data_IF_518865414821
#
_entry.id   IF_518865414821
#
_cell.length_a   1.000
_cell.length_b   1.000
_cell.length_c   1.000
_cell.angle_alpha   90.00
_cell.angle_beta   90.00
_cell.angle_gamma   90.00
#
_symmetry.space_group_name_H-M   'P 1'
#
loop_
_entity.id
_entity.type
_entity.pdbx_description
1 polymer ?
#
# COMPACT_ATOMS: atom_id res chain seq x y z
N UNK A 1 -18.94 -9.38 10.33
CA UNK A 1 -19.87 -8.20 9.88
C UNK A 1 -19.17 -6.79 9.48
N UNK A 2 -19.56 -6.59 7.70
CA UNK A 2 -19.18 -5.63 7.48
C UNK A 2 -19.93 -4.85 5.95
N UNK A 3 -19.59 -3.75 5.69
CA UNK A 3 -20.31 -2.87 4.70
C UNK A 3 -20.33 -3.32 3.17
N UNK A 4 -19.07 -3.81 3.48
CA UNK A 4 -18.34 -3.78 1.64
C UNK A 4 -17.92 -5.68 1.53
N UNK A 5 -18.61 -6.14 0.44
CA UNK A 5 -19.02 -7.55 0.27
C UNK A 5 -17.72 -7.86 -0.26
N UNK A 6 -16.89 -7.03 -1.16
CA UNK A 6 -15.61 -7.67 -1.75
C UNK A 6 -14.32 -7.69 -0.78
N UNK A 7 -14.59 -7.30 0.54
CA UNK A 7 -13.86 -7.11 1.99
C UNK A 7 -13.95 -8.07 2.35
N UNK A 8 -15.36 -8.41 2.67
CA UNK A 8 -16.15 -9.55 3.53
C UNK A 8 -15.50 -11.12 3.12
N UNK A 9 -15.53 -11.35 1.12
CA UNK A 9 -15.30 -12.19 0.72
C UNK A 9 -13.09 -12.53 0.82
N UNK A 10 -12.68 -11.18 0.79
CA UNK A 10 -11.37 -11.88 0.99
C UNK A 10 -10.90 -11.45 2.46
N UNK A 11 -11.52 -11.34 3.24
CA UNK A 11 -11.48 -11.95 4.87
C UNK A 11 -11.96 -13.17 5.04
N UNK A 12 -13.42 -13.50 4.61
CA UNK A 12 -13.76 -15.09 4.35
C UNK A 12 -12.23 -16.07 3.22
N UNK A 13 -11.90 -15.50 2.40
CA UNK A 13 -10.82 -16.04 2.09
C UNK A 13 -9.59 -16.49 2.93
N UNK A 14 -9.09 -15.51 3.76
CA UNK A 14 -8.38 -15.67 4.61
C UNK A 14 -8.32 -17.31 5.42
N UNK A 15 -9.78 -16.43 6.12
CA UNK A 15 -9.94 -17.50 7.37
C UNK A 15 -9.88 -19.14 6.37
N UNK A 16 -10.91 -19.16 5.79
CA UNK A 16 -10.91 -20.85 4.81
C UNK A 16 -9.67 -21.65 4.29
N UNK A 17 -8.76 -20.54 4.40
CA UNK A 17 -7.15 -20.59 4.25
C UNK A 17 -6.26 -21.18 5.21
N UNK A 18 -6.14 -20.13 6.44
CA UNK A 18 -5.68 -20.94 7.44
C UNK A 18 -6.27 -22.01 7.70
N UNK A 19 -7.92 -22.31 7.51
CA UNK A 19 -8.33 -23.26 7.96
C UNK A 19 -8.06 -24.56 7.30
N UNK A 20 -8.16 -24.37 6.39
CA UNK A 20 -6.97 -25.45 4.70
C UNK A 20 -5.80 -25.79 5.26
N UNK A 21 -4.93 -24.85 5.43
CA UNK A 21 -3.87 -25.13 5.90
C UNK A 21 -3.27 -25.93 7.46
N UNK A 22 -4.38 -25.90 8.04
CA UNK A 22 -4.50 -26.68 9.73
C UNK A 22 -5.30 -28.35 9.13
N UNK A 23 -5.42 -28.32 8.32
CA UNK A 23 -5.85 -29.95 7.84
C UNK A 23 -7.04 -29.97 7.50
N UNK A 24 -8.06 -29.21 7.48
CA UNK A 24 -9.41 -29.06 7.67
C UNK A 24 -9.88 -28.90 6.26
N UNK A 25 -10.69 -29.60 6.32
CA UNK A 25 -12.04 -29.53 4.36
C UNK A 25 -12.85 -28.26 4.18
N UNK A 26 -12.15 -27.95 3.03
CA UNK A 26 -13.26 -26.08 2.80
C UNK A 26 -14.58 -27.04 1.78
N UNK A 27 -15.61 -26.44 1.75
CA UNK A 27 -16.55 -26.71 1.29
C UNK A 27 -17.25 -25.60 0.79
N UNK A 28 -17.64 -25.70 -0.47
CA UNK A 28 -18.30 -24.53 -1.17
C UNK A 28 -19.63 -24.08 -0.74
N UNK A 29 -20.62 -23.25 -0.40
CA UNK A 29 -21.82 -22.75 0.08
C UNK A 29 -22.44 -21.94 -1.17
N UNK A 30 -23.61 -22.15 -1.34
CA UNK A 30 -24.41 -20.62 -2.17
C UNK A 30 -25.23 -20.17 -1.04
N UNK A 31 -24.83 -19.15 -1.65
CA UNK A 31 -25.92 -18.20 -0.46
C UNK A 31 -26.64 -17.43 -1.63
N UNK A 32 -28.08 -17.68 -1.38
CA UNK A 32 -29.00 -17.20 -2.34
C UNK A 32 -29.70 -16.23 -2.02
N UNK A 33 -29.80 -14.61 -2.74
CA UNK A 33 -30.33 -13.55 -2.52
C UNK A 33 -30.68 -12.76 -3.22
N UNK A 34 -30.50 -11.61 -3.27
CA UNK A 34 -30.97 -10.54 -4.79
C UNK A 34 -29.62 -10.85 -6.02
N UNK A 35 -28.79 -11.31 -5.59
CA UNK A 35 -27.72 -12.20 -6.15
C UNK A 35 -27.27 -13.24 -5.96
N UNK A 36 -27.49 -14.53 -6.79
CA UNK A 36 -26.51 -15.91 -6.00
C UNK A 36 -25.17 -15.85 -5.99
N UNK A 37 -24.32 -16.59 -4.70
CA UNK A 37 -23.01 -16.22 -4.79
C UNK A 37 -22.62 -17.40 -4.12
N UNK A 38 -21.35 -17.69 -4.42
CA UNK A 38 -20.53 -19.23 -4.59
C UNK A 38 -19.49 -18.97 -3.26
N UNK A 39 -19.24 -18.90 -2.53
CA UNK A 39 -18.52 -19.36 -1.28
C UNK A 39 -17.65 -20.12 -0.48
N UNK A 40 -16.47 -20.01 -0.62
CA UNK A 40 -15.54 -19.57 -0.67
C UNK A 40 -15.43 -19.44 -1.81
N UNK A 41 -14.53 -18.23 -2.99
CA UNK A 41 -14.00 -18.26 -4.63
C UNK A 41 -12.55 -17.85 -3.81
N UNK A 42 -11.83 -18.62 -4.14
CA UNK A 42 -10.49 -18.97 -4.08
C UNK A 42 -9.59 -19.23 -5.06
N UNK A 43 -10.48 -18.58 -6.27
CA UNK A 43 -9.64 -18.15 -7.80
C UNK A 43 -8.81 -17.31 -7.71
N UNK A 44 -7.49 -16.87 -7.88
CA UNK A 44 -6.56 -15.98 -7.94
C UNK A 44 -7.17 -14.75 -9.02
N UNK A 45 -6.79 -13.69 -8.36
CA UNK A 45 -6.53 -12.55 -9.28
C UNK A 45 -5.60 -12.29 -10.27
N UNK A 46 -5.75 -11.23 -11.45
CA UNK A 46 -4.43 -11.61 -12.23
C UNK A 46 -3.81 -10.10 -12.37
N UNK A 47 -2.74 -9.86 -12.32
CA UNK A 47 -2.06 -8.38 -12.83
C UNK A 47 -1.20 -8.59 -13.56
N UNK A 48 -1.17 -7.95 -14.59
CA UNK A 48 0.14 -7.61 -15.87
C UNK A 48 1.12 -7.14 -15.10
N UNK A 49 2.25 -7.52 -14.90
CA UNK A 49 3.94 -6.98 -14.67
C UNK A 49 4.89 -6.84 -15.88
N UNK A 50 5.42 -5.60 -16.01
CA UNK A 50 6.69 -5.72 -16.97
C UNK A 50 7.92 -5.95 -16.18
N UNK A 51 8.86 -6.89 -16.55
CA UNK A 51 9.98 -6.84 -16.42
C UNK A 51 10.85 -5.61 -16.49
N UNK A 52 10.64 -5.13 -17.46
CA UNK A 52 11.83 -3.81 -17.60
C UNK A 52 11.01 -2.80 -16.70
N UNK A 53 9.58 -2.82 -16.15
CA UNK A 53 9.16 -1.80 -14.98
C UNK A 53 9.88 -2.50 -13.72
N UNK A 54 9.75 -3.93 -13.80
CA UNK A 54 10.00 -4.17 -12.08
C UNK A 54 12.00 -3.70 -12.28
N UNK A 55 12.79 -3.94 -12.97
CA UNK A 55 14.34 -3.98 -13.12
C UNK A 55 14.72 -2.14 -13.53
N UNK A 56 13.56 -1.49 -13.85
CA UNK A 56 13.74 0.29 -13.65
C UNK A 56 13.40 0.79 -12.16
N UNK A 57 12.40 0.12 -11.53
CA UNK A 57 11.78 0.51 -9.95
C UNK A 57 13.15 0.04 -9.16
N UNK A 58 13.67 -1.31 -9.60
CA UNK A 58 14.63 -1.44 -8.44
C UNK A 58 15.75 -1.02 -8.59
N UNK A 59 16.06 -0.70 -10.01
CA UNK A 59 17.51 -0.51 -10.03
C UNK A 59 18.26 -1.65 -10.20
N UNK A 60 17.57 -2.90 -10.47
CA UNK A 60 18.19 -4.84 -10.91
C UNK A 60 18.23 -4.67 -12.56
N UNK A 61 19.01 -5.94 -12.78
CA UNK A 61 18.58 -6.56 -13.93
C UNK A 61 18.45 -8.10 -14.21
N UNK A 62 17.35 -8.12 -13.44
CA UNK A 62 16.52 -9.35 -13.59
C UNK A 62 16.43 -9.77 -14.64
N UNK A 63 16.77 -11.43 -15.09
CA UNK A 63 16.39 -12.07 -16.23
C UNK A 63 14.56 -12.18 -15.28
N UNK A 64 14.05 -13.27 -16.68
CA UNK A 64 12.59 -13.32 -16.62
C UNK A 64 12.49 -14.59 -15.78
N UNK A 65 13.70 -15.85 -15.54
CA UNK A 65 13.91 -16.79 -14.61
C UNK A 65 14.28 -16.26 -13.06
N UNK A 66 15.02 -15.11 -12.76
CA UNK A 66 15.58 -14.76 -11.47
C UNK A 66 13.74 -13.73 -10.83
N UNK A 67 12.98 -13.09 -11.52
CA UNK A 67 11.79 -12.32 -11.44
C UNK A 67 10.61 -13.67 -11.09
N UNK A 68 10.56 -14.87 -11.98
CA UNK A 68 9.46 -15.99 -11.42
C UNK A 68 9.87 -17.07 -10.05
N UNK A 69 11.28 -16.60 -10.31
CA UNK A 69 11.82 -17.27 -8.77
C UNK A 69 11.03 -16.37 -7.29
N UNK A 70 11.42 -15.16 -7.77
CA UNK A 70 11.72 -14.31 -6.19
C UNK A 70 10.16 -13.97 -6.35
N UNK A 71 9.04 -14.24 -7.15
CA UNK A 71 7.71 -14.37 -7.23
C UNK A 71 7.11 -15.51 -6.38
N UNK A 72 7.60 -16.41 -6.99
CA UNK A 72 7.31 -17.67 -6.26
C UNK A 72 8.13 -17.95 -4.65
N UNK A 73 8.58 -17.19 -4.14
CA UNK A 73 9.25 -17.14 -3.06
C UNK A 73 8.29 -16.69 -1.74
N UNK A 74 7.25 -15.68 -2.73
CA UNK A 74 6.31 -14.35 -2.42
C UNK A 74 4.70 -15.28 -2.31
N UNK A 75 4.78 -16.52 -2.67
CA UNK A 75 3.59 -17.29 -3.32
C UNK A 75 2.83 -16.74 -4.67
N UNK A 76 3.53 -16.32 -4.56
CA UNK A 76 2.76 -15.91 -6.76
C UNK A 76 3.00 -16.95 -7.76
N UNK A 77 2.02 -17.07 -8.79
CA UNK A 77 2.43 -17.79 -9.91
C UNK A 77 2.41 -16.49 -11.03
N UNK A 78 3.83 -17.20 -11.87
CA UNK A 78 4.50 -15.98 -12.89
C UNK A 78 4.06 -16.94 -14.17
N UNK A 79 3.17 -16.19 -15.19
CA UNK A 79 2.99 -16.99 -16.33
C UNK A 79 3.02 -15.82 -17.75
N UNK A 80 3.43 -15.53 -18.60
CA UNK A 80 3.69 -14.84 -19.46
C UNK A 80 3.54 -13.53 -19.38
N UNK A 81 3.95 -12.94 -18.17
CA UNK A 81 3.91 -11.31 -17.63
C UNK A 81 2.95 -11.40 -17.23
N UNK A 82 1.90 -12.04 -16.95
CA UNK A 82 1.14 -12.28 -15.58
C UNK A 82 1.26 -12.79 -14.28
N UNK A 83 0.86 -11.88 -13.38
CA UNK A 83 1.22 -12.96 -11.61
C UNK A 83 -0.13 -13.00 -11.73
N UNK A 84 -0.47 -14.35 -10.89
CA UNK A 84 -1.64 -14.90 -10.21
C UNK A 84 -1.41 -14.19 -8.93
N UNK A 85 -2.49 -13.81 -8.39
CA UNK A 85 -2.95 -13.34 -6.88
C UNK A 85 -3.31 -13.89 -6.56
N UNK A 86 -3.03 -14.82 -4.87
CA UNK A 86 -3.28 -15.91 -4.08
C UNK A 86 -5.23 -15.21 -3.62
N UNK A 87 -6.05 -15.46 -3.62
CA UNK A 87 -7.39 -14.79 -3.16
C UNK A 87 -7.25 -14.31 -1.75
N UNK A 88 -6.83 -14.92 -1.22
CA UNK A 88 -6.34 -14.10 0.27
C UNK A 88 -5.97 -12.55 0.32
N UNK A 89 -5.04 -12.18 -0.44
CA UNK A 89 -4.20 -11.12 -0.74
C UNK A 89 -5.07 -9.51 -0.78
N UNK A 90 -5.36 -8.83 0.06
CA UNK A 90 -5.91 -7.61 -0.42
C UNK A 90 -5.39 -6.38 -0.61
N UNK A 91 -4.04 -6.40 -0.52
CA UNK A 91 -3.22 -5.36 -0.78
C UNK A 91 -2.67 -5.20 -1.76
N UNK A 92 -3.02 -5.90 -2.99
CA UNK A 92 -2.19 -5.89 -4.24
C UNK A 92 -3.67 -5.19 -5.10
N UNK A 93 -2.58 -4.02 -5.59
CA UNK A 93 -4.16 -3.34 -6.42
C UNK A 93 -3.45 -3.02 -7.49
N UNK A 94 -2.24 -3.07 -7.83
CA UNK A 94 -1.76 -2.41 -8.94
C UNK A 94 -0.17 -3.00 -9.05
N UNK A 95 0.62 -2.91 -10.18
CA UNK A 95 1.90 -4.04 -10.18
C UNK A 95 2.83 -2.99 -9.45
N UNK A 96 2.95 -2.05 -9.05
CA UNK A 96 3.87 -1.76 -8.19
C UNK A 96 4.02 -2.41 -6.66
N UNK A 97 2.67 -2.72 -6.32
CA UNK A 97 2.56 -3.63 -5.08
C UNK A 97 3.38 -5.25 -5.54
N UNK A 98 3.07 -5.42 -6.12
CA UNK A 98 4.07 -6.93 -6.88
C UNK A 98 5.08 -6.83 -6.64
N UNK A 99 5.98 -5.25 -7.43
CA UNK A 99 7.60 -5.27 -7.50
C UNK A 99 8.30 -4.65 -6.01
N UNK A 100 7.37 -4.50 -5.39
CA UNK A 100 7.33 -4.26 -3.77
C UNK A 100 7.98 -5.79 -3.13
N UNK A 101 7.24 -6.89 -3.54
CA UNK A 101 7.37 -7.99 -2.93
C UNK A 101 7.97 -8.31 -3.72
N UNK A 102 8.89 -8.44 -4.95
CA UNK A 102 9.99 -8.40 -5.27
C UNK A 102 10.43 -8.22 -4.49
N UNK A 103 11.42 -6.81 -4.18
CA UNK A 103 12.18 -6.49 -3.78
C UNK A 103 12.28 -6.68 -2.19
N UNK A 104 11.40 -7.20 -1.69
CA UNK A 104 11.09 -8.22 -0.46
C UNK A 104 12.17 -9.80 -0.76
N UNK A 105 11.62 -9.97 -1.28
CA UNK A 105 11.74 -11.53 -1.70
C UNK A 105 13.47 -11.58 -2.16
N UNK A 106 13.87 -10.10 -2.85
CA UNK A 106 15.01 -10.00 -3.23
C UNK A 106 16.14 -10.10 -1.81
N UNK A 107 15.49 -9.02 -0.84
CA UNK A 107 15.68 -8.79 0.03
C UNK A 107 16.42 -7.79 0.18
N UNK A 108 16.03 -6.86 0.67
CA UNK A 108 16.72 -5.17 0.82
C UNK A 108 17.99 -5.19 1.04
N UNK A 109 18.63 -5.44 1.77
CA UNK A 109 20.20 -5.47 2.50
C UNK A 109 20.67 -6.17 1.20
N UNK A 110 20.88 -6.47 -0.01
CA UNK A 110 20.84 -6.40 -1.46
C UNK A 110 21.09 -5.58 -2.32
N UNK A 111 20.53 -4.62 -1.72
CA UNK A 111 20.33 -3.57 -2.58
C UNK A 111 22.07 -2.60 -1.85
N UNK A 112 22.62 -1.75 -3.17
CA UNK A 112 23.73 -1.00 -3.64
C UNK A 112 22.77 0.43 -3.19
N UNK A 113 23.13 1.16 -2.43
CA UNK A 113 22.29 2.58 -2.18
C UNK A 113 23.33 3.20 -3.31
N UNK A 114 22.75 3.96 -4.35
CA UNK A 114 23.68 4.93 -4.69
C UNK A 114 22.81 6.42 -4.83
N UNK A 115 24.23 7.21 -4.79
CA UNK A 115 24.05 8.72 -4.66
C UNK A 115 23.57 9.41 -6.02
N UNK A 116 22.28 10.13 -6.64
CA UNK A 116 21.68 10.14 -7.50
C UNK A 116 23.07 11.28 -8.40
N UNK A 117 23.33 11.35 -9.30
CA UNK A 117 24.59 12.41 -10.24
C UNK A 117 23.77 13.39 -10.44
N UNK A 118 22.45 14.26 -9.40
CA UNK A 118 21.81 15.07 -9.83
C UNK A 118 22.40 16.68 -8.77
N UNK A 119 22.79 17.40 -9.40
CA UNK A 119 23.41 18.66 -9.13
C UNK A 119 22.05 19.65 -9.10
N UNK A 120 21.36 19.68 -7.74
CA UNK A 120 19.92 20.39 -7.38
C UNK A 120 20.32 21.58 -6.16
N UNK A 121 20.32 22.74 -6.57
CA UNK A 121 20.57 23.77 -5.24
C UNK A 121 19.23 23.96 -4.75
N UNK A 122 19.32 23.48 -3.47
CA UNK A 122 18.20 23.81 -2.43
C UNK A 122 17.67 25.28 -1.86
N UNK A 123 16.75 25.91 -2.15
CA UNK A 123 16.50 27.47 -1.83
C UNK A 123 15.10 27.00 -1.32
N UNK A 124 14.98 27.21 0.17
CA UNK A 124 13.90 27.78 1.05
C UNK A 124 13.16 28.75 0.74
N UNK A 125 11.97 28.61 0.58
CA UNK A 125 10.76 29.04 0.08
C UNK A 125 10.63 30.89 0.97
N UNK A 126 9.88 31.76 0.23
CA UNK A 126 10.07 32.79 0.89
C UNK A 126 9.07 32.94 2.07
N UNK A 127 8.03 31.95 1.54
CA UNK A 127 6.53 31.59 2.51
C UNK A 127 7.46 31.05 4.15
N UNK A 128 8.43 30.22 3.99
CA UNK A 128 9.12 29.28 4.76
C UNK A 128 9.92 30.40 5.65
N UNK A 129 10.57 30.84 4.94
CA UNK A 129 11.34 31.95 5.51
C UNK A 129 11.35 33.12 6.28
N UNK A 130 9.59 33.36 5.85
CA UNK A 130 8.40 34.56 6.39
C UNK A 130 8.41 33.57 7.94
N UNK A 131 7.85 32.61 7.91
CA UNK A 131 7.06 31.95 8.56
C UNK A 131 8.21 31.52 10.03
N UNK A 132 9.50 31.07 9.51
CA UNK A 132 10.55 31.07 10.11
C UNK A 132 11.18 32.34 11.17
N UNK A 133 10.56 33.52 10.26
CA UNK A 133 11.15 34.85 11.44
C UNK A 133 10.44 35.07 12.03
N UNK A 134 9.07 34.89 11.96
CA UNK A 134 7.86 35.21 12.40
C UNK A 134 8.04 34.31 14.26
N UNK A 135 7.95 32.83 13.87
CA UNK A 135 8.10 32.01 14.77
C UNK A 135 9.69 33.01 16.08
N UNK A 136 10.60 32.99 15.32
CA UNK A 136 11.86 33.46 15.96
C UNK A 136 11.21 34.59 16.90
N UNK A 137 10.42 35.69 16.51
CA UNK A 137 10.03 36.94 17.10
C UNK A 137 8.57 36.30 18.26
N UNK A 138 8.05 35.48 18.09
CA UNK A 138 6.94 35.44 19.16
C UNK A 138 7.62 34.28 19.78
N UNK A 139 8.57 33.31 19.74
CA UNK A 139 9.34 32.99 20.68
C UNK A 139 10.47 34.31 21.66
N UNK A 140 10.23 35.10 21.42
CA UNK A 140 11.51 35.84 21.40
C UNK A 140 10.48 36.83 22.55
N UNK A 141 8.47 36.98 22.65
CA UNK A 141 8.33 37.63 23.05
C UNK A 141 7.47 36.77 24.10
N UNK A 142 8.13 35.08 24.29
CA UNK A 142 7.99 34.54 25.39
C UNK A 142 6.42 33.25 24.83
N UNK A 143 6.39 32.80 23.85
CA UNK A 143 5.21 32.31 23.16
C UNK A 143 5.58 31.12 23.04
N UNK A 144 4.72 30.14 22.98
CA UNK A 144 5.14 28.67 23.02
C UNK A 144 4.71 27.93 21.45
N UNK A 145 5.40 27.77 20.48
CA UNK A 145 4.95 27.16 19.22
C UNK A 145 4.91 25.55 19.77
N UNK A 146 3.37 25.04 19.09
CA UNK A 146 2.81 24.38 19.40
C UNK A 146 2.57 23.39 18.07
N UNK A 147 2.60 22.50 17.70
CA UNK A 147 2.37 21.54 16.38
C UNK A 147 1.07 20.67 16.66
N UNK A 148 -0.33 20.84 16.18
CA UNK A 148 -1.20 19.99 16.65
C UNK A 148 -2.10 19.00 15.51
N UNK A 149 -2.85 18.04 15.91
CA UNK A 149 -3.38 17.31 14.91
C UNK A 149 -4.14 17.97 13.84
N UNK A 150 -3.94 18.04 12.74
CA UNK A 150 -5.04 18.31 11.10
C UNK A 150 -6.12 17.78 11.61
N UNK A 151 -6.49 16.15 12.29
CA UNK A 151 -8.14 15.52 12.39
C UNK A 151 -8.26 16.00 13.41
N UNK A 152 -9.46 16.71 13.32
CA UNK A 152 -10.16 17.47 14.41
C UNK A 152 -11.69 17.53 13.99
N UNK A 153 -12.42 17.41 15.37
CA UNK A 153 -14.00 17.50 15.10
C UNK A 153 -14.39 18.48 15.33
N UNK A 154 -15.37 18.87 14.39
CA UNK A 154 -16.32 19.99 13.70
C UNK A 154 -16.31 20.99 14.97
N UNK A 155 -16.67 20.64 16.16
CA UNK A 155 -16.93 21.59 17.23
C UNK A 155 -15.44 22.31 17.48
N UNK A 156 -14.14 21.24 17.21
CA UNK A 156 -13.22 22.28 17.13
C UNK A 156 -12.87 23.20 16.45
N UNK A 157 -13.16 22.46 15.35
CA UNK A 157 -13.06 23.71 14.04
C UNK A 157 -13.86 24.84 14.22
N UNK A 158 -15.04 24.77 14.60
CA UNK A 158 -15.87 25.75 14.33
C UNK A 158 -15.61 27.06 15.74
N UNK A 159 -15.00 26.19 16.69
CA UNK A 159 -14.02 26.85 18.01
C UNK A 159 -12.97 27.71 17.56
N UNK A 160 -12.48 27.06 16.73
CA UNK A 160 -10.85 27.87 15.91
C UNK A 160 -11.51 28.94 14.59
N UNK A 161 -12.44 29.09 14.56
CA UNK A 161 -13.14 29.43 13.22
C UNK A 161 -12.50 29.07 11.77
N UNK A 162 -12.00 27.78 11.72
CA UNK A 162 -11.89 27.06 11.03
C UNK A 162 -12.72 27.61 9.65
N UNK A 163 -12.17 27.92 8.10
CA UNK A 163 -13.02 28.40 7.10
C UNK A 163 -12.80 27.07 6.23
N UNK A 164 -13.62 26.56 5.68
CA UNK A 164 -14.00 25.17 5.04
C UNK A 164 -13.44 24.23 5.28
N UNK A 165 -13.65 23.40 6.56
CA UNK A 165 -12.42 22.47 6.98
C UNK A 165 -13.47 21.43 5.71
N UNK A 166 -12.62 20.19 5.49
CA UNK A 166 -12.39 19.12 4.82
C UNK A 166 -13.69 18.23 5.51
N UNK A 167 -14.48 17.42 5.11
CA UNK A 167 -15.08 16.54 6.29
C UNK A 167 -14.88 15.44 5.27
N UNK A 168 -14.72 14.31 6.24
CA UNK A 168 -14.15 13.13 5.75
C UNK A 168 -15.26 11.71 5.96
#
# INVERSE_FOLDING_TARGET
SGFDLNILQKTLNIIVTVFADMGCSIYQMQIKGNKNIVTPNLSPDKIKISLENVNKLLGLKLSENDLAELLSKMGYNYKKDFVEIPAWRTDILHEVDIIEDVAIAYGYNNFEPEIPNISTIGLESAESKARRKISEILIGLGLLEISTYHLIKQEEADSLNVQNPIEI
#
